data_IF_865113286929
#
_entry.id   IF_865113286929
#
_cell.length_a   1.000
_cell.length_b   1.000
_cell.length_c   1.000
_cell.angle_alpha   90.00
_cell.angle_beta   90.00
_cell.angle_gamma   90.00
#
_symmetry.space_group_name_H-M   'P 1'
#
loop_
_entity.id
_entity.type
_entity.pdbx_description
1 polymer ?
#
# COMPACT_ATOMS: atom_id res chain seq x y z
N UNK A 1 -33.26 -21.72 59.42
CA UNK A 1 -32.94 -20.61 58.06
C UNK A 1 -31.85 -20.61 57.43
N UNK A 2 -32.07 -20.70 55.89
CA UNK A 2 -30.69 -21.06 55.17
C UNK A 2 -30.77 -20.20 54.02
N UNK A 3 -29.59 -19.64 54.22
CA UNK A 3 -29.29 -17.98 53.00
C UNK A 3 -28.59 -19.13 51.87
N UNK A 4 -29.35 -18.38 50.64
CA UNK A 4 -29.18 -18.53 49.67
C UNK A 4 -28.16 -17.34 49.28
N UNK A 5 -26.82 -18.06 48.37
CA UNK A 5 -26.42 -17.35 47.66
C UNK A 5 -26.80 -17.53 46.00
N UNK A 6 -26.94 -16.43 45.57
CA UNK A 6 -27.22 -16.44 44.13
C UNK A 6 -26.11 -16.04 43.76
N UNK A 7 -25.15 -16.52 42.91
CA UNK A 7 -23.88 -16.17 42.15
C UNK A 7 -24.47 -16.20 40.61
N UNK A 8 -24.32 -14.38 40.54
CA UNK A 8 -24.77 -14.42 39.09
C UNK A 8 -23.72 -14.46 38.17
N UNK A 9 -24.10 -14.81 37.16
CA UNK A 9 -22.65 -14.55 36.11
C UNK A 9 -22.77 -13.82 35.16
N UNK A 10 -21.95 -12.96 35.17
CA UNK A 10 -21.89 -11.78 34.36
C UNK A 10 -21.29 -12.27 33.09
N UNK A 11 -21.60 -12.89 32.08
CA UNK A 11 -20.97 -13.35 31.19
C UNK A 11 -20.97 -11.67 30.26
N UNK A 12 -20.01 -11.11 29.85
CA UNK A 12 -19.31 -10.09 28.88
C UNK A 12 -18.88 -10.26 27.34
N UNK A 13 -20.41 -10.35 27.00
CA UNK A 13 -20.17 -10.15 25.20
C UNK A 13 -19.55 -9.02 24.77
N UNK A 14 -18.07 -9.62 24.33
CA UNK A 14 -17.24 -8.39 23.75
C UNK A 14 -17.68 -8.59 22.31
N UNK A 15 -18.91 -7.65 21.93
CA UNK A 15 -19.08 -6.97 20.55
C UNK A 15 -18.29 -6.52 20.10
N UNK A 16 -17.50 -7.20 19.46
CA UNK A 16 -16.28 -6.86 18.24
C UNK A 16 -16.86 -5.68 17.32
N UNK A 17 -16.92 -4.48 17.45
CA UNK A 17 -17.86 -3.07 17.19
C UNK A 17 -16.28 -2.92 15.89
N UNK A 18 -16.50 -3.15 14.47
CA UNK A 18 -15.79 -2.56 13.59
C UNK A 18 -16.33 -0.71 13.98
N UNK A 19 -15.40 0.17 14.32
CA UNK A 19 -15.34 1.39 14.81
C UNK A 19 -15.41 2.05 13.34
N UNK A 20 -16.54 2.10 12.98
CA UNK A 20 -16.92 3.50 11.72
C UNK A 20 -16.57 4.54 12.55
N UNK A 21 -15.95 5.07 12.12
CA UNK A 21 -15.50 6.64 12.29
C UNK A 21 -16.81 7.89 11.89
N UNK A 22 -17.52 7.69 12.57
CA UNK A 22 -18.74 8.90 11.93
C UNK A 22 -18.44 10.00 12.82
N UNK A 23 -18.03 10.70 11.96
CA UNK A 23 -17.86 12.46 12.14
C UNK A 23 -16.66 12.63 10.53
N UNK A 24 -16.95 12.09 9.78
CA UNK A 24 -16.55 13.11 8.22
C UNK A 24 -17.64 13.80 7.68
N UNK A 25 -17.58 15.53 7.36
CA UNK A 25 -18.22 16.15 6.57
C UNK A 25 -17.78 15.87 5.31
N UNK A 26 -17.27 14.62 4.90
CA UNK A 26 -17.09 14.26 3.44
C UNK A 26 -16.55 13.10 3.47
N UNK A 27 -17.16 12.31 2.52
CA UNK A 27 -16.45 10.94 2.48
C UNK A 27 -17.20 9.99 1.07
N UNK A 28 -16.73 9.15 0.73
CA UNK A 28 -17.14 8.28 -0.58
C UNK A 28 -18.90 8.64 -1.06
N UNK A 29 -19.12 9.03 -2.10
CA UNK A 29 -20.50 9.06 -2.19
C UNK A 29 -21.63 7.83 -2.42
N UNK A 30 -20.76 6.58 -2.19
CA UNK A 30 -21.65 5.56 -2.60
C UNK A 30 -20.87 4.37 -1.26
N UNK A 31 -21.20 3.58 -0.24
CA UNK A 31 -20.99 2.79 0.40
C UNK A 31 -20.47 1.27 -0.50
N UNK A 32 -19.41 0.55 -0.51
CA UNK A 32 -19.18 -0.81 -1.28
C UNK A 32 -19.38 -1.71 -0.36
N UNK A 33 -20.21 -2.26 -0.92
CA UNK A 33 -20.39 -3.67 -0.36
C UNK A 33 -19.30 -4.77 -0.14
N UNK A 34 -18.97 -4.62 0.91
CA UNK A 34 -18.07 -5.89 1.30
C UNK A 34 -17.93 -6.94 0.43
N UNK A 35 -16.70 -7.24 -0.17
CA UNK A 35 -16.45 -8.27 -1.02
C UNK A 35 -16.91 -9.68 0.00
N UNK A 36 -16.53 -9.59 0.86
CA UNK A 36 -16.87 -11.33 1.63
C UNK A 36 -18.36 -11.61 1.92
N UNK A 37 -19.57 -10.43 1.76
CA UNK A 37 -20.87 -10.60 2.01
C UNK A 37 -21.27 -11.40 -0.26
N UNK A 38 -20.57 -11.64 -0.81
CA UNK A 38 -20.86 -12.20 -2.14
C UNK A 38 -20.19 -12.99 -2.39
N UNK A 39 -20.83 -14.04 -2.99
CA UNK A 39 -20.62 -15.47 -3.23
C UNK A 39 -20.21 -15.49 -4.60
N UNK A 40 -18.83 -16.11 -5.31
CA UNK A 40 -19.26 -16.84 -6.91
C UNK A 40 -19.64 -17.38 -7.09
N UNK A 41 -20.64 -18.02 -7.89
CA UNK A 41 -21.20 -19.06 -7.92
C UNK A 41 -21.28 -19.99 -9.04
N UNK A 42 -20.96 -19.08 -9.87
CA UNK A 42 -20.76 -19.53 -11.29
C UNK A 42 -19.42 -20.32 -11.59
N UNK A 43 -19.40 -20.86 -12.71
CA UNK A 43 -18.45 -22.28 -12.98
C UNK A 43 -17.05 -21.64 -13.65
N UNK A 44 -17.23 -19.86 -14.20
CA UNK A 44 -16.36 -19.42 -14.87
C UNK A 44 -14.81 -18.65 -13.28
N UNK A 45 -15.76 -17.88 -12.49
CA UNK A 45 -15.71 -16.89 -11.49
C UNK A 45 -15.13 -17.76 -10.42
N UNK A 46 -15.66 -18.98 -10.22
CA UNK A 46 -15.48 -19.69 -9.31
C UNK A 46 -14.02 -20.83 -9.78
N UNK A 47 -13.84 -21.08 -10.60
CA UNK A 47 -12.51 -21.75 -10.95
C UNK A 47 -11.44 -20.95 -11.23
N UNK A 48 -11.45 -19.71 -10.92
CA UNK A 48 -10.26 -18.54 -10.93
C UNK A 48 -9.85 -18.32 -9.71
N UNK A 49 -10.95 -18.64 -8.77
CA UNK A 49 -10.75 -17.82 -7.26
C UNK A 49 -10.04 -19.45 -6.95
N UNK A 50 -10.63 -20.59 -7.33
CA UNK A 50 -9.65 -22.18 -6.61
C UNK A 50 -8.20 -21.90 -7.54
N UNK A 51 -8.09 -21.72 -8.54
CA UNK A 51 -6.65 -21.53 -8.72
C UNK A 51 -6.17 -20.64 -8.54
N UNK A 52 -6.47 -19.06 -7.89
CA UNK A 52 -5.34 -18.14 -7.65
C UNK A 52 -5.19 -19.03 -5.90
N UNK A 53 -6.12 -19.26 -5.10
CA UNK A 53 -5.83 -20.03 -3.95
C UNK A 53 -5.33 -20.86 -3.82
N UNK A 54 -5.36 -22.16 -4.76
CA UNK A 54 -4.50 -23.19 -4.59
C UNK A 54 -3.36 -23.65 -5.28
N UNK A 55 -3.07 -22.52 -6.57
CA UNK A 55 -2.14 -22.91 -7.83
C UNK A 55 -1.08 -21.15 -7.58
N UNK A 56 -1.65 -20.35 -7.56
CA UNK A 56 -1.41 -18.69 -8.03
C UNK A 56 -0.72 -18.41 -6.64
N UNK A 57 -1.19 -18.22 -5.61
CA UNK A 57 -0.55 -17.94 -4.14
C UNK A 57 -0.06 -18.65 -3.58
N UNK A 58 0.42 -20.02 -3.24
CA UNK A 58 1.52 -20.69 -3.30
C UNK A 58 2.65 -20.76 -3.80
N UNK A 59 2.79 -20.78 -5.55
CA UNK A 59 3.65 -20.48 -6.52
C UNK A 59 4.33 -18.89 -6.03
N UNK A 60 3.66 -17.78 -5.69
CA UNK A 60 4.00 -16.47 -5.51
C UNK A 60 5.11 -16.99 -4.52
N UNK A 61 4.38 -17.55 -3.25
CA UNK A 61 5.15 -17.51 -2.06
C UNK A 61 6.84 -18.37 -2.71
N UNK A 62 6.70 -19.75 -3.03
CA UNK A 62 7.84 -20.08 -3.40
C UNK A 62 8.96 -19.74 -4.56
N UNK A 63 7.89 -18.33 -5.29
CA UNK A 63 8.87 -18.18 -6.18
C UNK A 63 9.50 -16.55 -5.32
N UNK A 64 9.15 -15.83 -4.44
CA UNK A 64 9.87 -15.34 -3.32
C UNK A 64 10.43 -16.01 -2.91
N UNK A 65 10.32 -16.87 -2.45
CA UNK A 65 11.69 -17.43 -1.34
C UNK A 65 12.81 -17.98 -2.46
N UNK A 66 12.41 -18.81 -4.06
CA UNK A 66 13.24 -19.19 -4.56
C UNK A 66 14.13 -17.88 -5.61
N UNK A 67 14.17 -16.92 -5.41
CA UNK A 67 14.46 -15.46 -5.82
C UNK A 67 14.88 -14.73 -5.09
N UNK A 68 14.74 -15.30 -3.74
CA UNK A 68 15.77 -14.55 -2.71
C UNK A 68 15.54 -13.01 -1.98
N UNK A 69 13.85 -13.19 -1.97
CA UNK A 69 13.33 -11.69 -1.92
C UNK A 69 13.11 -11.76 -0.03
N UNK A 70 12.88 -13.14 0.50
CA UNK A 70 13.09 -13.38 1.59
C UNK A 70 14.55 -13.05 2.56
N UNK A 71 15.43 -13.75 1.48
CA UNK A 71 16.60 -13.07 1.72
C UNK A 71 17.36 -11.76 2.11
N UNK A 72 16.76 -11.00 0.78
CA UNK A 72 16.76 -9.54 1.14
C UNK A 72 16.77 -9.19 2.64
N UNK A 73 15.28 -9.46 3.57
CA UNK A 73 14.61 -8.66 4.58
C UNK A 73 15.78 -9.75 5.87
N UNK A 74 16.40 -10.98 5.60
CA UNK A 74 17.42 -11.71 6.35
C UNK A 74 18.92 -10.59 6.28
N UNK A 75 18.92 -10.40 5.63
CA UNK A 75 20.53 -10.08 5.10
C UNK A 75 19.75 -7.99 5.85
N UNK A 76 18.91 -7.62 5.30
CA UNK A 76 18.64 -6.47 5.68
C UNK A 76 18.30 -6.10 7.69
N UNK A 77 18.12 -7.47 8.11
CA UNK A 77 18.48 -7.67 10.04
C UNK A 77 19.94 -7.63 10.69
N UNK A 78 20.47 -8.23 9.24
CA UNK A 78 22.18 -8.20 9.47
C UNK A 78 22.77 -7.46 8.35
N UNK A 79 23.09 -6.20 8.76
CA UNK A 79 23.22 -5.25 7.69
C UNK A 79 24.95 -5.86 7.17
N UNK A 80 25.95 -6.12 6.36
CA UNK A 80 26.97 -6.07 6.20
C UNK A 80 27.76 -5.64 5.21
N UNK A 81 28.88 -5.02 4.81
CA UNK A 81 29.53 -4.65 3.83
C UNK A 81 30.02 -5.36 2.50
N UNK A 82 30.24 -6.67 3.07
CA UNK A 82 30.12 -8.10 2.23
C UNK A 82 29.12 -8.18 1.78
N UNK A 83 28.04 -8.14 1.62
CA UNK A 83 26.50 -8.11 0.96
C UNK A 83 27.06 -7.32 -0.59
N UNK A 84 26.51 -8.34 -1.39
CA UNK A 84 26.60 -7.45 -2.71
C UNK A 84 24.48 -7.37 -2.96
N UNK A 85 24.34 -6.34 -3.13
CA UNK A 85 23.23 -6.10 -3.03
C UNK A 85 22.29 -5.76 -5.15
N UNK A 86 21.59 -6.57 -5.09
CA UNK A 86 21.41 -6.89 -6.42
C UNK A 86 19.99 -6.98 -6.72
N UNK A 87 19.11 -7.49 -7.91
CA UNK A 87 17.65 -7.83 -8.06
C UNK A 87 17.38 -6.33 -8.68
N UNK A 88 16.09 -6.33 -8.15
CA UNK A 88 15.12 -5.00 -8.66
C UNK A 88 15.44 -3.93 -7.46
N UNK A 89 15.65 -2.48 -6.88
CA UNK A 89 15.20 -1.96 -6.00
C UNK A 89 13.51 -2.40 -5.28
N UNK A 90 12.66 -2.59 -6.13
CA UNK A 90 11.55 -2.90 -5.34
C UNK A 90 11.45 -4.40 -5.16
N UNK A 91 12.36 -5.17 -4.85
CA UNK A 91 11.93 -6.27 -4.56
C UNK A 91 11.17 -6.74 -3.50
N UNK A 92 11.31 -6.15 -2.69
CA UNK A 92 10.38 -5.87 -1.34
C UNK A 92 8.72 -6.36 -1.38
N UNK A 93 8.30 -5.50 -2.46
CA UNK A 93 7.28 -5.28 -2.69
C UNK A 93 6.24 -6.89 -3.37
N UNK A 94 7.48 -7.82 -3.81
CA UNK A 94 6.73 -8.65 -4.55
C UNK A 94 6.17 -9.40 -3.13
N UNK A 95 6.76 -9.96 -2.02
CA UNK A 95 6.36 -9.87 -0.77
C UNK A 95 5.08 -9.69 -0.15
N UNK A 96 5.36 -8.39 -0.50
CA UNK A 96 3.94 -7.75 0.14
C UNK A 96 2.68 -7.87 -0.73
N UNK A 97 2.73 -7.68 -1.87
CA UNK A 97 1.96 -8.29 -2.82
C UNK A 97 1.23 -9.66 -2.82
N UNK A 98 2.57 -10.32 -2.87
CA UNK A 98 1.75 -11.57 -2.25
C UNK A 98 0.98 -12.23 -1.21
N UNK A 99 1.36 -11.36 -0.01
CA UNK A 99 0.74 -11.21 1.04
C UNK A 99 -0.90 -10.80 0.54
N UNK A 100 -0.79 -9.11 -0.04
CA UNK A 100 -2.32 -8.65 0.26
C UNK A 100 -2.66 -9.99 -0.86
N UNK A 101 -2.25 -10.31 -1.86
CA UNK A 101 -3.60 -11.42 -2.76
C UNK A 101 -3.76 -12.61 -2.07
N UNK A 102 -3.10 -12.72 -0.71
CA UNK A 102 -3.11 -14.25 -0.33
C UNK A 102 -4.51 -13.46 1.11
N UNK A 103 -4.20 -12.64 1.74
CA UNK A 103 -5.04 -11.67 2.92
C UNK A 103 -6.85 -11.78 1.89
N UNK A 104 -6.85 -11.48 0.44
CA UNK A 104 -8.17 -11.44 0.16
C UNK A 104 -8.84 -12.47 -0.22
N UNK A 105 -7.79 -13.87 -0.56
CA UNK A 105 -8.33 -15.39 -0.17
C UNK A 105 -9.14 -15.80 1.30
N UNK A 106 -7.60 -14.87 2.39
CA UNK A 106 -8.30 -15.63 3.78
C UNK A 106 -9.81 -14.56 4.35
N UNK A 107 -9.81 -14.03 3.40
CA UNK A 107 -11.28 -13.20 4.02
C UNK A 107 -12.22 -13.89 3.12
N UNK A 108 -12.73 -14.72 2.69
CA UNK A 108 -13.28 -15.36 1.65
C UNK A 108 -13.42 -16.63 1.97
N UNK A 109 -12.11 -17.35 2.04
CA UNK A 109 -11.61 -18.65 2.14
C UNK A 109 -10.41 -18.92 3.40
N UNK A 110 -11.35 -19.09 5.14
CA UNK A 110 -10.55 -19.18 5.79
C UNK A 110 -8.66 -20.40 5.73
N UNK A 111 -8.11 -20.31 5.99
CA UNK A 111 -6.84 -21.15 5.75
C UNK A 111 -5.89 -20.82 7.22
N UNK A 112 -6.07 -22.26 7.69
CA UNK A 112 -4.43 -21.51 8.94
C UNK A 112 -3.66 -21.72 8.62
N UNK A 113 -3.09 -22.71 7.88
CA UNK A 113 -1.96 -22.75 7.62
C UNK A 113 -1.38 -22.11 6.58
N UNK A 114 -1.95 -21.29 5.72
CA UNK A 114 -1.86 -19.97 4.65
C UNK A 114 -1.53 -18.77 6.08
N UNK A 115 -2.65 -18.66 6.81
CA UNK A 115 -2.35 -17.62 7.90
C UNK A 115 -0.95 -17.66 8.52
N UNK A 116 -0.84 -18.91 9.09
CA UNK A 116 0.37 -19.65 9.97
C UNK A 116 2.30 -18.97 9.36
N UNK A 117 1.70 -19.04 7.68
CA UNK A 117 2.78 -19.22 7.13
C UNK A 117 2.98 -17.64 6.37
N UNK A 118 2.30 -17.43 6.66
CA UNK A 118 2.25 -15.55 6.52
C UNK A 118 2.80 -14.85 8.01
N UNK A 119 2.03 -15.01 9.11
CA UNK A 119 3.23 -14.85 10.05
C UNK A 119 4.62 -14.80 10.40
N UNK A 120 5.19 -16.03 9.65
CA UNK A 120 6.47 -16.84 9.84
C UNK A 120 7.08 -15.64 8.95
N UNK A 121 7.09 -15.54 7.94
CA UNK A 121 7.24 -14.59 6.50
C UNK A 121 7.34 -13.02 7.43
N UNK A 122 6.34 -12.89 8.03
CA UNK A 122 6.35 -11.29 8.48
C UNK A 122 7.19 -10.84 10.16
N UNK A 123 7.65 -12.07 10.39
CA UNK A 123 8.66 -11.83 11.33
C UNK A 123 9.93 -11.69 10.75
N UNK A 124 10.59 -11.95 9.39
CA UNK A 124 11.83 -12.00 9.10
C UNK A 124 11.68 -10.46 8.27
N UNK A 125 10.36 -9.90 7.86
CA UNK A 125 9.91 -8.59 7.53
C UNK A 125 9.83 -7.65 8.64
N UNK A 126 9.57 -7.86 10.10
CA UNK A 126 9.50 -7.31 11.43
C UNK A 126 11.09 -6.68 11.59
N UNK A 127 12.27 -8.46 11.33
CA UNK A 127 13.49 -8.43 11.84
C UNK A 127 14.16 -7.60 10.91
N UNK A 128 13.89 -7.09 9.80
CA UNK A 128 14.38 -6.23 8.73
C UNK A 128 14.17 -4.67 8.92
N UNK A 129 13.20 -4.27 9.89
CA UNK A 129 12.68 -2.90 10.09
C UNK A 129 13.44 -2.66 10.92
N UNK A 130 14.41 -1.09 10.53
CA UNK A 130 15.22 -0.44 11.53
C UNK A 130 14.65 0.27 12.63
N UNK A 131 15.03 0.83 13.32
CA UNK A 131 14.97 1.09 14.82
C UNK A 131 13.88 2.80 14.69
N UNK A 132 13.98 3.70 13.57
CA UNK A 132 13.22 4.68 13.40
C UNK A 132 12.20 4.21 12.49
N UNK A 133 12.08 3.16 11.82
CA UNK A 133 10.54 2.90 11.31
C UNK A 133 11.22 2.48 9.74
N UNK A 134 12.08 2.81 9.40
CA UNK A 134 12.49 2.69 8.05
C UNK A 134 12.54 1.56 7.31
N UNK A 135 12.02 0.85 6.27
CA UNK A 135 12.35 -0.16 5.62
C UNK A 135 12.45 -0.03 4.26
N UNK A 136 13.67 -0.98 3.95
CA UNK A 136 14.23 -0.42 2.21
C UNK A 136 15.20 -1.38 2.32
N UNK A 137 15.11 -2.94 1.69
CA UNK A 137 16.11 -3.81 1.95
C UNK A 137 17.04 -3.35 1.43
N UNK A 138 17.18 -2.43 -0.11
CA UNK A 138 17.85 -2.22 -1.43
C UNK A 138 18.71 -1.44 -0.88
N UNK A 139 19.24 -0.85 0.27
CA UNK A 139 19.14 -0.02 0.95
C UNK A 139 20.42 -0.50 2.43
N UNK A 140 19.10 -0.72 3.03
CA UNK A 140 19.40 -1.16 4.66
C UNK A 140 20.12 -2.46 4.36
N UNK A 141 20.41 -3.49 3.39
CA UNK A 141 21.13 -4.74 3.68
C UNK A 141 22.66 -4.55 3.16
N UNK A 142 23.13 -3.31 2.59
CA UNK A 142 24.66 -2.80 2.54
C UNK A 142 24.54 -1.14 2.71
N UNK A 143 24.49 -0.42 4.15
CA UNK A 143 24.36 1.21 3.66
C UNK A 143 25.77 1.76 2.75
N UNK A 144 26.63 1.26 3.49
CA UNK A 144 27.81 1.48 2.04
C UNK A 144 28.01 1.29 0.58
N UNK A 145 26.97 0.34 0.71
CA UNK A 145 26.99 0.05 -1.25
C UNK A 145 25.28 -0.25 -1.74
N UNK A 146 24.86 0.15 -1.41
CA UNK A 146 23.31 0.23 -1.57
C UNK A 146 23.12 -0.33 -3.17
N UNK A 147 21.72 -0.84 -3.47
CA UNK A 147 21.51 -0.81 -4.82
C UNK A 147 21.61 0.56 -5.68
N UNK A 148 22.23 0.40 -6.70
CA UNK A 148 22.85 1.11 -7.26
C UNK A 148 21.61 2.77 -7.42
N UNK A 149 20.23 1.96 -7.79
CA UNK A 149 18.94 3.29 -8.15
C UNK A 149 18.57 3.90 -6.60
N UNK A 150 19.27 3.38 -5.17
CA UNK A 150 18.92 4.10 -3.92
C UNK A 150 19.25 5.35 -4.10
N UNK A 151 20.43 5.87 -4.48
CA UNK A 151 21.45 6.93 -4.19
C UNK A 151 22.19 6.84 -3.16
N UNK A 152 22.70 8.14 -2.44
CA UNK A 152 23.71 7.82 -1.81
C UNK A 152 23.21 8.41 -0.67
N UNK A 153 22.12 8.66 -0.40
CA UNK A 153 21.00 8.84 0.82
C UNK A 153 19.74 8.43 0.62
N UNK A 154 19.06 8.23 1.60
CA UNK A 154 17.39 8.15 1.88
C UNK A 154 16.60 9.47 1.24
N UNK A 155 15.99 8.73 0.31
CA UNK A 155 14.83 9.69 -0.40
C UNK A 155 15.67 10.50 -1.16
N UNK A 156 17.44 10.65 -1.78
CA UNK A 156 17.86 11.21 -2.32
C UNK A 156 17.35 10.83 -3.82
N UNK A 157 16.85 9.48 -4.25
CA UNK A 157 16.61 9.05 -5.27
C UNK A 157 15.34 8.48 -5.71
N UNK A 158 14.15 8.79 -4.77
CA UNK A 158 12.64 8.74 -4.42
C UNK A 158 11.52 8.55 -5.77
N UNK A 159 12.32 10.16 -5.98
CA UNK A 159 11.51 10.83 -7.44
C UNK A 159 12.03 10.21 -8.55
N UNK A 160 13.03 9.17 -8.73
CA UNK A 160 13.21 8.67 -10.30
C UNK A 160 13.65 7.08 -9.90
N UNK A 161 14.35 6.29 -9.26
CA UNK A 161 14.85 4.79 -9.45
C UNK A 161 14.62 4.37 -7.91
N UNK A 162 14.61 4.89 -7.31
CA UNK A 162 14.30 3.61 -5.42
C UNK A 162 13.89 3.58 -5.02
N UNK A 163 12.45 3.72 -5.58
CA UNK A 163 11.13 2.93 -5.19
C UNK A 163 10.92 3.13 -3.54
N UNK A 164 11.41 3.32 -3.22
CA UNK A 164 11.22 3.73 -1.16
C UNK A 164 9.29 4.05 -0.92
N UNK A 165 9.34 5.01 -1.78
CA UNK A 165 7.31 5.06 -1.46
C UNK A 165 6.56 4.32 -2.38
N UNK A 166 7.33 3.43 -3.24
CA UNK A 166 6.35 3.01 -3.97
C UNK A 166 6.55 1.02 -2.55
N UNK A 167 7.64 0.99 -2.33
CA UNK A 167 7.71 0.14 -1.13
C UNK A 167 6.50 0.36 0.31
N UNK A 168 6.44 1.60 0.69
CA UNK A 168 5.74 1.67 1.75
C UNK A 168 3.98 1.74 1.04
N UNK A 169 4.11 2.22 -0.38
CA UNK A 169 2.51 1.89 -0.66
C UNK A 169 1.94 0.29 -0.85
N UNK A 170 2.86 -0.43 -1.43
CA UNK A 170 2.37 -2.26 -1.41
C UNK A 170 2.52 -2.81 0.30
N UNK A 171 3.23 -2.02 0.92
CA UNK A 171 3.34 -2.78 2.36
C UNK A 171 2.29 -2.15 3.24
N UNK A 172 1.46 -1.16 2.83
CA UNK A 172 0.53 -0.31 3.63
C UNK A 172 -0.81 -1.23 3.06
N UNK A 173 -0.73 -1.65 1.64
CA UNK A 173 -1.54 -2.25 0.80
C UNK A 173 -2.17 -3.71 1.65
N UNK A 174 -0.83 -4.29 1.44
CA UNK A 174 -1.16 -5.93 2.20
C UNK A 174 -1.18 -5.94 3.59
N UNK A 175 -0.57 -4.92 4.31
CA UNK A 175 -0.78 -4.69 5.97
C UNK A 175 -2.00 -4.64 6.48
N UNK A 176 -2.98 -3.54 5.52
CA UNK A 176 -4.31 -3.00 5.71
C UNK A 176 -5.20 -4.82 5.47
N UNK A 177 -5.04 -5.36 4.14
CA UNK A 177 -5.61 -6.48 3.80
C UNK A 177 -5.40 -7.59 4.77
N UNK A 178 -4.16 -7.77 5.51
CA UNK A 178 -4.04 -8.84 6.15
C UNK A 178 -5.06 -8.54 7.25
N UNK A 179 -4.66 -6.81 7.59
CA UNK A 179 -5.63 -6.60 9.35
C UNK A 179 -6.78 -6.86 9.38
N UNK A 180 -7.81 -6.21 7.92
CA UNK A 180 -8.73 -6.74 7.78
C UNK A 180 -9.74 -8.46 7.70
N UNK A 181 -8.51 -9.27 6.94
CA UNK A 181 -8.64 -10.93 6.89
C UNK A 181 -8.86 -11.80 7.81
N UNK A 182 -7.35 -10.85 8.95
CA UNK A 182 -7.63 -11.57 10.40
C UNK A 182 -7.29 -10.93 11.81
N UNK A 183 -7.54 -9.94 11.43
CA UNK A 183 -7.44 -8.92 13.01
C UNK A 183 -6.48 -8.94 13.84
N UNK A 184 -4.88 -9.31 13.10
CA UNK A 184 -4.19 -9.56 13.71
C UNK A 184 -2.64 -7.92 13.07
N UNK A 185 -2.47 -7.34 14.03
CA UNK A 185 -1.90 -5.64 13.70
C UNK A 185 -0.46 -6.20 13.51
N UNK A 186 0.12 -7.26 13.62
CA UNK A 186 1.66 -7.66 13.49
C UNK A 186 1.94 -7.23 11.67
N UNK A 187 1.97 -7.54 10.86
CA UNK A 187 1.97 -6.29 9.48
C UNK A 187 1.74 -4.98 9.98
N UNK A 188 0.85 -4.67 9.97
CA UNK A 188 0.01 -3.16 10.17
C UNK A 188 0.71 -2.63 11.19
N UNK A 189 1.14 -2.89 11.95
CA UNK A 189 2.30 -1.96 12.94
C UNK A 189 3.38 -2.27 12.32
N UNK A 190 4.15 -3.27 11.65
CA UNK A 190 5.30 -2.40 10.68
C UNK A 190 4.90 -1.60 9.61
N UNK A 191 3.49 -1.75 9.11
CA UNK A 191 3.36 -0.46 8.03
C UNK A 191 3.32 0.83 8.54
N UNK A 192 2.86 0.86 9.58
CA UNK A 192 2.33 2.13 10.83
C UNK A 192 3.83 2.85 11.13
N UNK A 193 5.07 1.81 11.67
CA UNK A 193 6.11 2.48 11.64
C UNK A 193 6.86 3.06 10.21
N UNK A 194 6.73 2.18 9.34
CA UNK A 194 7.25 2.71 8.18
C UNK A 194 6.61 4.18 7.49
N UNK A 195 5.02 4.61 7.80
CA UNK A 195 4.45 5.31 7.24
C UNK A 195 4.62 6.60 8.42
N UNK A 196 5.00 6.51 9.50
CA UNK A 196 5.45 7.69 10.56
C UNK A 196 6.90 7.58 10.14
N UNK A 197 7.97 7.29 9.65
CA UNK A 197 9.38 7.27 9.37
C UNK A 197 9.19 8.59 8.27
N UNK A 198 8.20 7.91 7.36
CA UNK A 198 7.92 8.83 6.04
C UNK A 198 7.26 10.22 6.75
N UNK A 199 6.16 10.48 7.25
CA UNK A 199 5.60 11.50 7.86
C UNK A 199 6.67 12.17 8.87
N UNK A 200 7.46 11.82 9.46
CA UNK A 200 8.24 12.46 10.10
C UNK A 200 9.49 13.30 9.06
N UNK A 201 10.00 12.85 8.19
CA UNK A 201 11.21 13.24 7.29
C UNK A 201 10.91 13.89 5.93
N UNK A 202 9.36 13.72 5.58
CA UNK A 202 9.25 14.21 4.17
C UNK A 202 7.71 15.06 4.43
N UNK A 203 8.03 16.57 4.16
CA UNK A 203 6.58 17.63 4.22
C UNK A 203 7.66 18.53 3.94
N UNK A 204 7.18 20.07 4.67
CA UNK A 204 7.74 21.32 4.53
C UNK A 204 7.90 21.79 5.98
N UNK A 205 7.99 20.86 6.87
CA UNK A 205 8.42 21.73 8.39
C UNK A 205 10.04 21.48 8.80
N UNK A 206 10.17 22.24 9.18
CA UNK A 206 11.28 21.94 10.04
C UNK A 206 12.42 20.86 9.89
N UNK A 207 13.43 20.75 8.98
CA UNK A 207 14.28 19.28 9.03
C UNK A 207 13.79 18.58 8.03
N UNK A 208 12.35 18.66 7.44
CA UNK A 208 12.08 17.83 6.48
C UNK A 208 12.10 18.12 4.71
N UNK A 209 11.76 17.35 4.27
CA UNK A 209 12.38 17.23 2.64
C UNK A 209 10.69 17.08 2.00
N UNK A 210 10.97 17.98 0.43
CA UNK A 210 10.23 18.14 -0.30
C UNK A 210 10.43 16.63 -1.33
N UNK A 211 9.69 15.83 -1.48
CA UNK A 211 9.77 14.76 -2.03
C UNK A 211 8.07 14.29 -2.36
N UNK A 212 8.05 13.85 -4.02
CA UNK A 212 6.95 12.87 -4.06
C UNK A 212 7.49 11.61 -4.77
N UNK A 213 6.75 10.37 -4.45
CA UNK A 213 6.73 9.30 -5.23
C UNK A 213 7.14 9.10 -6.27
N UNK A 214 8.41 8.76 -6.86
CA UNK A 214 8.72 9.03 -8.33
C UNK A 214 7.63 7.51 -9.14
N UNK A 215 7.36 6.85 -8.51
CA UNK A 215 6.21 5.78 -8.68
C UNK A 215 4.91 5.57 -7.29
N UNK A 216 3.99 6.17 -8.17
CA UNK A 216 2.98 6.28 -7.39
C UNK A 216 2.14 5.03 -6.74
N UNK A 217 1.71 4.69 -5.84
CA UNK A 217 0.94 4.53 -5.10
C UNK A 217 0.48 4.88 -3.58
N UNK A 218 1.91 5.02 -3.08
CA UNK A 218 1.99 5.77 -1.42
C UNK A 218 0.69 6.50 -1.06
N UNK A 219 -0.27 7.55 -2.17
CA UNK A 219 -0.86 8.08 -2.05
C UNK A 219 -1.83 7.85 -1.32
N UNK A 220 -2.62 6.64 -2.51
CA UNK A 220 -3.84 5.59 -2.12
C UNK A 220 -3.83 4.68 -0.60
N UNK A 221 -2.62 4.36 -0.68
CA UNK A 221 -2.38 3.69 0.16
C UNK A 221 -2.18 4.43 1.49
N UNK A 222 -1.86 5.09 1.82
CA UNK A 222 -2.00 6.18 3.12
C UNK A 222 -3.31 6.37 3.39
N UNK A 223 -3.93 6.83 2.30
CA UNK A 223 -5.50 6.86 2.42
C UNK A 223 -6.28 5.63 3.32
N UNK A 224 -5.93 4.97 2.49
CA UNK A 224 -6.30 3.15 3.14
C UNK A 224 -5.69 3.35 4.33
N UNK A 225 -4.46 3.60 4.80
CA UNK A 225 -3.92 3.27 6.20
C UNK A 225 -5.17 4.19 6.94
N UNK A 226 -5.42 5.60 6.56
CA UNK A 226 -5.99 6.50 7.14
C UNK A 226 -7.20 6.30 7.89
N UNK A 227 -8.23 5.46 7.08
CA UNK A 227 -9.34 4.65 7.23
C UNK A 227 -9.20 3.51 8.11
N UNK A 228 -8.17 2.73 8.34
CA UNK A 228 -8.20 2.13 9.43
C UNK A 228 -7.89 2.33 10.91
N UNK A 229 -6.94 3.69 10.72
CA UNK A 229 -6.46 4.04 11.86
C UNK A 229 -7.09 4.82 12.00
N UNK A 230 -7.44 6.14 11.35
CA UNK A 230 -8.62 7.52 12.29
C UNK A 230 -7.59 8.23 11.71
N UNK A 231 -6.39 8.03 12.07
CA UNK A 231 -4.73 9.13 12.20
C UNK A 231 -4.68 9.81 11.01
N UNK A 232 -5.21 11.13 10.96
CA UNK A 232 -5.15 12.53 9.89
C UNK A 232 -4.31 12.42 9.45
N UNK A 233 -2.46 12.37 9.60
CA UNK A 233 -1.33 12.54 9.43
C UNK A 233 -1.40 11.68 8.39
N UNK A 234 -1.78 10.46 7.91
CA UNK A 234 -1.65 9.91 6.74
C UNK A 234 -2.45 10.39 5.60
N UNK A 235 -3.82 10.45 5.53
CA UNK A 235 -4.04 11.75 4.88
C UNK A 235 -3.64 12.97 4.29
N UNK A 236 -3.40 13.75 4.89
CA UNK A 236 -2.46 14.92 5.02
C UNK A 236 -1.19 14.40 4.32
N UNK A 237 -0.29 13.21 4.33
CA UNK A 237 0.81 12.93 4.04
C UNK A 237 0.51 12.96 2.56
N UNK A 238 -0.37 11.84 1.86
CA UNK A 238 -1.00 11.52 0.72
C UNK A 238 -1.53 12.74 -0.33
N UNK A 239 -2.09 13.66 0.84
CA UNK A 239 -2.44 15.14 0.20
C UNK A 239 -1.37 15.78 -0.39
N UNK A 240 -0.20 15.91 0.72
CA UNK A 240 0.90 16.34 0.31
C UNK A 240 1.87 16.16 -0.85
N UNK A 241 1.92 14.62 -0.99
CA UNK A 241 2.05 13.78 -2.37
C UNK A 241 1.65 14.24 -3.50
N UNK A 242 0.56 14.67 -3.12
CA UNK A 242 -0.15 14.62 -4.66
C UNK A 242 -0.09 16.31 -4.75
N UNK A 243 0.11 17.16 -3.85
CA UNK A 243 -0.05 18.84 -3.66
C UNK A 243 1.57 19.01 -4.48
N UNK A 244 2.42 18.58 -3.84
CA UNK A 244 3.46 18.83 -4.25
C UNK A 244 4.02 18.13 -6.08
N UNK A 245 3.63 17.13 -6.59
CA UNK A 245 3.42 16.93 -7.65
C UNK A 245 3.44 17.79 -9.02
N UNK A 246 4.58 17.70 -9.85
CA UNK A 246 4.67 19.41 -10.80
C UNK A 246 5.19 20.25 -10.48
N UNK A 247 5.71 20.01 -8.63
CA UNK A 247 6.61 21.59 -8.72
C UNK A 247 7.93 21.23 -7.88
N UNK A 248 8.34 19.54 -7.90
CA UNK A 248 9.67 19.46 -7.55
C UNK A 248 10.33 19.26 -8.59
N UNK A 249 11.70 19.01 -8.63
CA UNK A 249 12.44 19.09 -9.29
C UNK A 249 12.55 18.30 -10.96
N UNK A 250 11.37 16.94 -10.87
CA UNK A 250 10.80 16.05 -11.89
C UNK A 250 9.66 16.86 -12.41
N UNK A 251 9.67 16.85 -13.96
CA UNK A 251 8.63 17.67 -14.82
C UNK A 251 8.29 16.96 -16.08
N UNK A 252 8.53 15.28 -16.41
CA UNK A 252 8.23 14.58 -16.65
C UNK A 252 6.30 14.36 -16.82
N UNK A 253 6.23 13.51 -18.35
CA UNK A 253 5.09 12.87 -18.45
C UNK A 253 4.99 11.80 -18.08
N UNK A 254 5.83 10.87 -18.01
CA UNK A 254 6.01 9.53 -17.78
C UNK A 254 5.61 9.53 -16.40
N UNK A 255 5.78 10.20 -15.45
CA UNK A 255 5.55 10.02 -13.91
C UNK A 255 4.51 10.82 -13.36
N UNK A 256 4.20 11.68 -14.80
CA UNK A 256 2.90 12.33 -14.42
C UNK A 256 3.05 13.23 -13.69
N UNK A 257 4.49 14.08 -13.66
CA UNK A 257 4.52 15.44 -13.27
C UNK A 257 4.78 16.34 -14.05
N UNK A 258 4.46 16.48 -14.87
CA UNK A 258 4.17 17.35 -16.27
C UNK A 258 3.69 18.81 -15.92
N UNK A 259 3.08 18.91 -15.44
CA UNK A 259 1.87 19.75 -14.29
C UNK A 259 1.38 19.19 -13.11
N UNK A 260 1.35 20.52 -12.07
CA UNK A 260 0.28 20.55 -11.14
C UNK A 260 -0.93 19.51 -11.00
N UNK A 261 -1.19 18.30 -10.47
CA UNK A 261 -2.28 17.17 -10.75
C UNK A 261 -3.74 17.82 -11.07
N UNK A 262 -3.94 19.20 -10.23
CA UNK A 262 -5.01 19.87 -9.96
C UNK A 262 -5.51 20.57 -11.73
N UNK A 263 -4.74 20.58 -12.53
CA UNK A 263 -4.16 21.22 -13.63
C UNK A 263 -4.77 20.05 -14.47
N UNK A 264 -3.89 19.14 -14.76
CA UNK A 264 -3.66 17.99 -15.60
C UNK A 264 -5.07 17.65 -16.18
N UNK A 265 -5.17 17.41 -17.35
CA UNK A 265 -6.31 17.17 -18.48
C UNK A 265 -6.45 16.08 -19.54
N UNK A 266 -5.18 15.36 -19.29
CA UNK A 266 -4.79 14.26 -20.09
C UNK A 266 -4.05 13.20 -19.61
N UNK A 267 -4.39 11.76 -19.70
CA UNK A 267 -3.76 10.64 -18.91
C UNK A 267 -2.72 10.49 -19.83
N UNK A 268 -1.44 10.76 -19.46
CA UNK A 268 -0.30 10.46 -19.87
C UNK A 268 0.74 9.62 -19.21
N UNK A 269 2.00 8.90 -19.77
CA UNK A 269 3.18 8.50 -19.40
C UNK A 269 2.82 7.12 -19.08
N UNK A 270 3.44 7.02 -18.14
CA UNK A 270 3.31 5.46 -17.57
C UNK A 270 2.00 4.90 -17.01
N UNK A 271 1.15 4.01 -17.57
CA UNK A 271 -0.05 3.59 -16.72
C UNK A 271 -0.39 3.22 -15.90
N UNK A 272 0.66 2.39 -14.91
CA UNK A 272 0.40 2.22 -13.98
C UNK A 272 0.33 3.13 -13.08
N UNK A 273 1.20 4.21 -13.49
CA UNK A 273 2.02 5.71 -12.22
C UNK A 273 0.33 6.25 -12.48
N UNK A 274 -0.05 6.39 -13.60
CA UNK A 274 -1.01 7.14 -13.66
C UNK A 274 -2.57 6.74 -13.04
N UNK A 275 -2.77 5.19 -13.42
CA UNK A 275 -4.11 4.79 -12.42
C UNK A 275 -3.49 4.90 -11.19
N UNK A 276 -2.95 4.72 -10.69
CA UNK A 276 -2.51 4.53 -8.99
C UNK A 276 -2.63 6.44 -8.58
N UNK A 277 -1.95 7.29 -9.26
CA UNK A 277 -1.97 8.29 -8.77
C UNK A 277 -3.77 9.02 -9.01
N UNK A 278 -4.30 9.07 -9.97
CA UNK A 278 -6.04 8.92 -9.89
C UNK A 278 -6.45 8.12 -8.96
N UNK A 279 -6.30 6.66 -8.72
CA UNK A 279 -7.17 6.52 -7.26
C UNK A 279 -6.88 7.42 -6.30
N UNK A 280 -5.66 8.08 -6.01
CA UNK A 280 -5.53 8.18 -4.78
C UNK A 280 -5.59 10.11 -4.89
N UNK A 281 -5.95 10.77 -5.93
CA UNK A 281 -6.73 11.57 -6.21
C UNK A 281 -8.05 11.97 -5.88
N UNK A 282 -9.03 10.55 -6.11
CA UNK A 282 -10.61 10.52 -5.85
C UNK A 282 -10.43 10.21 -4.72
N UNK A 283 -9.89 9.17 -3.78
CA UNK A 283 -10.10 9.44 -2.38
C UNK A 283 -9.40 10.85 -1.82
N UNK A 284 -8.16 11.17 -1.96
CA UNK A 284 -8.13 12.31 -1.46
C UNK A 284 -9.41 13.24 -1.52
N UNK A 285 -9.80 13.39 -2.59
CA UNK A 285 -10.84 14.19 -2.97
C UNK A 285 -12.59 13.90 -2.19
N UNK A 286 -12.46 12.61 -2.09
CA UNK A 286 -13.61 12.00 -1.50
C UNK A 286 -14.00 12.67 0.01
N UNK A 287 -12.55 12.21 0.49
CA UNK A 287 -12.12 12.73 2.15
C UNK A 287 -12.25 13.90 2.70
N UNK A 288 -11.48 14.71 1.79
CA UNK A 288 -11.21 16.68 2.17
C UNK A 288 -11.86 17.10 1.20
N UNK A 289 -13.15 16.48 0.07
CA UNK A 289 -14.18 17.40 -0.25
C UNK A 289 -13.45 18.45 -1.43
N UNK A 290 -11.80 18.46 -1.75
CA UNK A 290 -11.54 19.14 -2.12
C UNK A 290 -11.82 19.19 -4.11
N UNK A 291 -12.66 19.93 -4.66
CA UNK A 291 -13.22 20.00 -5.71
C UNK A 291 -12.49 19.92 -6.86
N UNK A 292 -11.29 20.79 -6.64
CA UNK A 292 -9.96 20.76 -7.60
C UNK A 292 -9.54 19.50 -8.04
N UNK A 293 -9.36 18.94 -7.11
CA UNK A 293 -9.03 17.05 -7.87
C UNK A 293 -10.32 16.31 -8.33
N UNK A 294 -11.65 16.67 -8.25
CA UNK A 294 -12.63 16.11 -8.86
C UNK A 294 -12.85 17.23 -10.07
N UNK A 295 -12.27 18.31 -10.11
CA UNK A 295 -12.78 18.74 -11.84
C UNK A 295 -11.23 18.31 -12.82
N UNK A 296 -10.17 18.03 -12.04
CA UNK A 296 -9.47 17.01 -12.75
C UNK A 296 -9.65 15.64 -13.26
N UNK A 297 -9.93 14.90 -12.32
CA UNK A 297 -10.36 13.98 -12.44
C UNK A 297 -11.12 13.47 -13.51
N UNK A 298 -12.25 14.53 -13.63
CA UNK A 298 -13.33 14.34 -14.19
C UNK A 298 -12.74 14.58 -15.96
N UNK A 299 -11.93 15.63 -16.15
CA UNK A 299 -10.80 15.86 -17.23
C UNK A 299 -10.84 14.34 -17.71
N UNK A 300 -9.58 14.05 -16.71
CA UNK A 300 -8.99 12.54 -17.36
C UNK A 300 -9.75 11.66 -17.64
N UNK A 301 -10.69 11.73 -16.78
CA UNK A 301 -11.64 10.53 -17.10
C UNK A 301 -12.24 10.92 -18.23
N UNK A 302 -12.47 11.34 -19.03
CA UNK A 302 -13.23 12.11 -20.21
C UNK A 302 -12.62 12.08 -21.39
N UNK A 303 -10.73 11.83 -21.16
CA UNK A 303 -9.80 11.67 -21.49
C UNK A 303 -9.46 10.10 -21.91
N UNK A 304 -9.77 9.74 -20.91
CA UNK A 304 -9.21 7.91 -21.00
C UNK A 304 -10.50 7.47 -21.88
N UNK A 305 -11.99 7.62 -21.43
CA UNK A 305 -13.28 6.88 -22.18
C UNK A 305 -13.09 7.46 -23.50
N UNK A 306 -12.77 8.51 -23.95
CA UNK A 306 -13.22 8.83 -25.14
C UNK A 306 -12.29 8.96 -26.21
N UNK A 307 -11.23 8.37 -25.51
CA UNK A 307 -9.93 8.66 -26.57
C UNK A 307 -8.87 7.38 -26.07
N UNK A 308 -8.42 6.69 -25.52
CA UNK A 308 -7.85 5.79 -24.41
C UNK A 308 -7.76 4.53 -24.23
N UNK A 309 -9.16 4.43 -24.05
CA UNK A 309 -9.49 2.97 -24.13
C UNK A 309 -9.36 1.82 -25.52
N UNK A 310 -9.02 1.00 -24.94
CA UNK A 310 -9.02 -0.23 -25.81
C UNK A 310 -10.77 -0.76 -25.68
N UNK A 311 -10.89 -1.50 -26.83
CA UNK A 311 -12.50 -2.02 -27.01
C UNK A 311 -12.49 -2.84 -25.52
N UNK A 312 -11.02 -3.88 -25.27
CA UNK A 312 -11.31 -5.06 -24.17
C UNK A 312 -11.42 -3.80 -22.71
N UNK A 313 -11.54 -2.53 -22.50
CA UNK A 313 -11.12 -1.50 -21.63
C UNK A 313 -10.35 -1.53 -21.00
N UNK A 314 -9.02 -2.10 -21.48
CA UNK A 314 -7.58 -1.30 -20.65
C UNK A 314 -7.29 0.13 -21.21
N UNK A 315 -6.27 0.18 -20.69
CA UNK A 315 -5.58 1.19 -21.14
C UNK A 315 -4.38 1.49 -20.86
N UNK A 316 -3.70 2.06 -21.54
CA UNK A 316 -2.41 2.26 -21.59
C UNK A 316 -1.31 1.70 -23.31
N UNK A 317 -0.36 1.94 -23.24
CA UNK A 317 0.01 1.71 -25.27
C UNK A 317 1.67 1.77 -24.79
N UNK A 318 1.73 1.42 -25.81
CA UNK A 318 3.63 0.94 -25.76
C UNK A 318 3.94 2.47 -25.77
N UNK A 319 5.41 2.78 -25.81
CA UNK A 319 5.75 3.71 -26.33
C UNK A 319 6.66 3.77 -27.24
#
# INVERSE_FOLDING_TARGET
MKKLLVTALLTATVAGGTAQVKNQSHGYPIDPVPFTSVKVTDSFGGQRLNASREVTIPLAFSKCEETGRYTNFVNAAHPSDTIKVGGLAFDDTDVYKTIEGASYSLQTYPDKKLEEYIDSVLVIVAAAQEPDGYLYTARTMNPKHPHDWSGPERWSEVENLSHEFYNLGHMVEGAVAYYQATGKRNFLDIAIRYADCVCREIGTGEGQQIRVPGHQIAEMALVRLYTVTGDKKYLDQAKFFLDQRGYTSRTDEYSQAHKPVVQQDEAVGHAVRAAYMYAGMADVAALTGDTAYIHAIDRIWDNIVGKKYYITGGIGATS
#
